data_IF_594348513219
#
_entry.id   IF_594348513219
#
_cell.length_a   1.000
_cell.length_b   1.000
_cell.length_c   1.000
_cell.angle_alpha   90.00
_cell.angle_beta   90.00
_cell.angle_gamma   90.00
#
_symmetry.space_group_name_H-M   'P 1'
#
loop_
_entity.id
_entity.type
_entity.pdbx_description
1 polymer ?
#
# COMPACT_ATOMS: atom_id res chain seq x y z
N UNK A 1 -17.47 26.86 -0.41
CA UNK A 1 -17.89 25.32 -0.39
C UNK A 1 -17.19 24.74 -1.54
N UNK A 2 -15.72 23.76 -1.21
CA UNK A 2 -15.26 23.47 -2.07
C UNK A 2 -15.95 22.25 -2.19
N UNK A 3 -15.82 21.24 -3.53
CA UNK A 3 -17.21 20.34 -3.70
C UNK A 3 -16.51 19.35 -2.82
N UNK A 4 -17.45 18.64 -1.92
CA UNK A 4 -17.08 17.19 -0.93
C UNK A 4 -17.16 16.16 -1.60
N UNK A 5 -16.64 15.90 -3.21
CA UNK A 5 -17.01 14.51 -3.54
C UNK A 5 -15.39 13.80 -3.43
N UNK A 6 -14.32 14.95 -3.28
CA UNK A 6 -13.25 14.32 -3.00
C UNK A 6 -12.42 13.23 -1.44
N UNK A 7 -13.93 13.35 -0.71
CA UNK A 7 -13.51 12.67 0.48
C UNK A 7 -13.75 11.26 1.03
N UNK A 8 -13.54 9.92 0.04
CA UNK A 8 -13.28 8.45 0.16
C UNK A 8 -13.63 8.12 -0.21
N UNK A 9 -12.68 8.30 -2.04
CA UNK A 9 -12.24 7.21 -2.31
C UNK A 9 -11.11 7.49 -2.83
N UNK A 10 -9.85 6.78 -2.62
CA UNK A 10 -8.70 7.07 -3.36
C UNK A 10 -9.20 6.13 -4.83
N UNK A 11 -9.06 7.66 -5.61
CA UNK A 11 -8.88 6.98 -7.15
C UNK A 11 -7.79 6.04 -7.72
N UNK A 12 -6.54 6.37 -6.70
CA UNK A 12 -5.62 5.91 -6.99
C UNK A 12 -5.67 4.26 -6.70
N UNK A 13 -5.22 3.21 -7.69
CA UNK A 13 -5.05 1.69 -7.15
C UNK A 13 -4.27 1.97 -6.17
N UNK A 14 -4.68 0.76 -4.86
CA UNK A 14 -3.82 0.89 -3.55
C UNK A 14 -3.95 -0.36 -3.26
N UNK A 15 -3.06 -1.12 -2.64
CA UNK A 15 -2.97 -2.69 -2.22
C UNK A 15 -3.04 -2.53 -0.61
N UNK A 16 -3.24 -2.85 0.33
CA UNK A 16 -3.40 -3.26 1.67
C UNK A 16 -3.02 -4.67 2.11
N UNK A 17 -2.05 -4.85 2.87
CA UNK A 17 -1.80 -6.21 3.26
C UNK A 17 -1.42 -6.36 4.67
N UNK A 18 -1.93 -7.20 5.40
CA UNK A 18 -1.24 -7.70 6.61
C UNK A 18 -0.35 -8.77 6.41
N UNK A 19 0.42 -8.48 7.43
CA UNK A 19 1.66 -9.26 7.50
C UNK A 19 0.99 -10.65 8.31
N UNK A 20 1.64 -11.99 8.24
CA UNK A 20 1.53 -13.07 8.71
C UNK A 20 1.82 -12.92 10.00
N UNK A 21 0.81 -13.23 11.02
CA UNK A 21 0.28 -13.11 12.85
C UNK A 21 2.13 -12.72 13.30
N UNK A 22 2.31 -11.46 13.70
CA UNK A 22 3.95 -11.91 14.20
C UNK A 22 3.51 -12.30 15.52
N UNK A 23 4.64 -12.91 16.41
CA UNK A 23 5.27 -13.55 17.44
C UNK A 23 4.72 -12.73 18.92
N UNK A 24 4.85 -10.99 18.53
CA UNK A 24 4.72 -10.51 19.15
C UNK A 24 3.64 -9.95 19.74
N UNK A 25 2.25 -10.55 19.06
CA UNK A 25 1.16 -10.15 19.05
C UNK A 25 0.41 -8.30 18.31
N UNK A 26 1.44 -7.94 18.01
CA UNK A 26 1.40 -6.63 17.21
C UNK A 26 1.21 -7.30 15.48
N UNK A 27 0.07 -6.85 14.91
CA UNK A 27 0.09 -6.76 13.26
C UNK A 27 0.79 -6.06 12.65
N UNK A 28 1.20 -6.00 12.27
CA UNK A 28 1.70 -5.22 10.85
C UNK A 28 1.32 -5.18 9.84
N UNK A 29 1.26 -3.95 9.28
CA UNK A 29 0.41 -3.78 7.66
C UNK A 29 1.82 -2.92 6.68
N UNK A 30 1.53 -3.39 5.28
CA UNK A 30 1.82 -2.87 4.43
C UNK A 30 1.13 -2.37 3.48
N UNK A 31 1.12 -1.22 3.08
CA UNK A 31 0.80 -0.54 2.20
C UNK A 31 1.00 -0.02 1.01
N UNK A 32 0.65 0.24 -0.14
CA UNK A 32 1.07 0.41 -1.42
C UNK A 32 -0.24 1.50 -2.20
N UNK A 33 0.23 2.62 -2.64
CA UNK A 33 -0.74 3.43 -3.37
C UNK A 33 -0.12 4.09 -4.69
N UNK A 34 -0.28 3.70 -5.71
CA UNK A 34 0.11 4.02 -7.15
C UNK A 34 -0.17 5.28 -7.59
N UNK A 35 0.48 6.48 -8.04
CA UNK A 35 -0.21 7.58 -8.36
C UNK A 35 0.93 8.19 -9.24
N UNK A 36 0.10 9.33 -9.99
CA UNK A 36 1.11 9.96 -11.16
C UNK A 36 2.56 10.62 -10.54
N UNK A 37 2.67 10.51 -9.14
CA UNK A 37 3.56 10.84 -8.40
C UNK A 37 4.78 9.43 -8.52
N UNK A 38 4.45 8.82 -8.52
CA UNK A 38 5.16 7.19 -8.80
C UNK A 38 4.30 6.15 -7.39
N UNK A 39 4.70 5.38 -6.77
CA UNK A 39 4.40 4.37 -5.86
C UNK A 39 5.04 5.25 -4.35
N UNK A 40 3.91 5.40 -4.00
CA UNK A 40 3.87 5.29 -2.25
C UNK A 40 2.96 4.03 -1.50
N UNK A 41 4.82 3.68 -0.86
CA UNK A 41 5.04 2.93 0.30
C UNK A 41 4.97 3.55 1.40
N UNK A 42 3.79 2.17 2.38
CA UNK A 42 4.16 2.77 3.76
C UNK A 42 3.47 1.39 4.56
N UNK A 43 4.26 1.47 5.44
CA UNK A 43 4.53 0.03 6.15
C UNK A 43 4.39 0.42 7.55
N UNK A 44 4.41 -0.36 8.59
CA UNK A 44 4.35 -0.62 10.05
C UNK A 44 3.84 -1.15 11.01
N UNK A 45 3.63 -1.42 12.70
CA UNK A 45 2.89 -1.78 13.10
C UNK A 45 0.90 -1.05 13.11
N UNK A 46 -0.05 -2.41 13.08
CA UNK A 46 -1.16 -1.65 12.66
C UNK A 46 -1.28 -0.44 14.04
N UNK A 47 -2.52 0.36 13.36
CA UNK A 47 -2.92 1.56 14.30
C UNK A 47 -1.51 2.54 14.99
N UNK A 48 -0.62 2.17 13.84
CA UNK A 48 0.44 3.49 14.26
C UNK A 48 0.90 4.02 12.75
N UNK A 49 1.03 5.61 12.81
CA UNK A 49 1.76 6.43 11.46
C UNK A 49 2.43 5.08 10.28
N UNK A 50 3.67 3.80 11.43
CA UNK A 50 3.74 3.72 10.08
C UNK A 50 5.30 4.60 9.64
N UNK A 51 6.12 3.78 8.80
CA UNK A 51 7.38 4.21 8.02
C UNK A 51 6.54 4.77 6.73
N UNK A 52 6.97 5.71 5.59
CA UNK A 52 6.11 6.00 4.11
C UNK A 52 7.70 6.35 3.94
N UNK A 53 7.27 5.81 2.07
CA UNK A 53 8.83 5.89 1.33
C UNK A 53 7.53 6.43 -0.15
N UNK A 54 7.98 7.19 -0.91
CA UNK A 54 7.83 7.66 -2.01
C UNK A 54 9.24 6.77 -3.06
N UNK A 55 8.51 5.92 -4.07
CA UNK A 55 9.35 5.92 -5.15
C UNK A 55 8.64 6.40 -6.66
N UNK A 56 9.74 7.15 -6.64
CA UNK A 56 9.40 7.99 -7.84
C UNK A 56 9.00 7.24 -9.55
N UNK A 57 8.32 7.58 -10.38
CA UNK A 57 7.90 7.02 -11.83
C UNK A 57 9.11 6.63 -12.29
N UNK A 58 9.97 7.22 -12.75
CA UNK A 58 11.67 6.97 -13.35
C UNK A 58 11.89 5.46 -12.64
N UNK A 59 12.15 5.39 -10.85
CA UNK A 59 12.24 3.99 -10.45
C UNK A 59 11.19 3.14 -10.38
N UNK A 60 10.04 3.12 -10.95
CA UNK A 60 9.28 1.95 -10.69
C UNK A 60 9.49 1.09 -12.02
N UNK A 61 9.04 -0.37 -12.09
CA UNK A 61 8.91 -1.26 -12.88
C UNK A 61 8.67 -0.73 -14.29
N UNK A 62 9.05 -0.61 -15.23
CA UNK A 62 9.17 -0.31 -16.79
C UNK A 62 8.28 1.40 -16.62
N UNK A 63 8.53 2.18 -15.51
CA UNK A 63 8.39 3.50 -15.40
C UNK A 63 6.72 3.58 -15.37
N UNK A 64 6.06 2.20 -14.54
CA UNK A 64 4.74 2.00 -14.45
C UNK A 64 4.53 1.95 -13.06
N UNK A 65 4.13 3.10 -12.04
CA UNK A 65 3.64 2.83 -10.93
C UNK A 65 3.15 1.64 -10.08
N UNK A 66 1.75 1.18 -11.10
CA UNK A 66 0.79 0.25 -11.06
C UNK A 66 1.29 -0.98 -11.56
N UNK A 67 2.59 -1.16 -12.07
CA UNK A 67 3.16 -2.25 -12.73
C UNK A 67 3.69 -2.74 -11.24
N UNK A 68 4.59 -1.95 -10.53
CA UNK A 68 5.58 -1.67 -9.48
C UNK A 68 4.89 -1.61 -8.21
N UNK A 69 3.61 -1.41 -8.30
CA UNK A 69 2.72 -2.07 -7.31
C UNK A 69 2.27 -3.36 -7.60
N UNK A 70 1.93 -3.89 -8.36
CA UNK A 70 1.34 -5.28 -8.41
C UNK A 70 2.73 -6.35 -8.00
N UNK A 71 3.80 -6.05 -8.83
CA UNK A 71 4.75 -6.71 -8.57
C UNK A 71 5.03 -6.93 -7.36
N UNK A 72 5.59 -6.06 -6.55
CA UNK A 72 5.50 -5.94 -4.79
C UNK A 72 4.78 -6.17 -4.32
N UNK A 73 3.28 -6.11 -4.49
CA UNK A 73 1.95 -6.62 -3.82
C UNK A 73 2.11 -8.19 -4.03
N UNK A 74 2.53 -8.51 -5.24
CA UNK A 74 2.77 -10.36 -5.29
C UNK A 74 3.99 -11.08 -4.46
N UNK A 75 5.12 -10.24 -4.70
CA UNK A 75 6.06 -10.50 -3.67
C UNK A 75 5.69 -10.56 -1.80
N UNK A 76 4.85 -9.92 -1.49
CA UNK A 76 4.78 -9.75 0.01
C UNK A 76 3.66 -11.21 0.30
N UNK A 77 2.73 -10.55 -1.08
CA UNK A 77 1.72 -12.22 -1.04
C UNK A 77 2.79 -13.05 -0.90
N UNK A 78 3.61 -13.59 -1.95
CA UNK A 78 4.43 -14.96 -1.46
C UNK A 78 5.38 -14.88 -0.07
N UNK A 79 6.04 -13.68 0.43
CA UNK A 79 6.00 -13.76 2.17
C UNK A 79 5.17 -14.43 3.20
N UNK A 80 4.04 -14.60 2.60
CA UNK A 80 2.79 -14.78 3.76
C UNK A 80 1.91 -13.68 3.81
N UNK A 81 2.31 -12.65 3.51
CA UNK A 81 1.39 -11.70 4.14
C UNK A 81 0.02 -12.15 3.20
N UNK A 82 -1.30 -11.08 3.81
CA UNK A 82 -2.25 -11.29 3.45
C UNK A 82 -3.19 -9.85 2.88
N UNK A 83 -4.16 -10.19 2.18
CA UNK A 83 -4.95 -8.59 1.65
C UNK A 83 -5.93 -8.52 2.68
N UNK A 84 -5.90 -7.36 3.34
CA UNK A 84 -6.88 -6.97 4.49
C UNK A 84 -7.85 -6.50 3.55
N UNK A 85 -9.05 -7.63 3.89
CA UNK A 85 -10.31 -7.19 3.27
C UNK A 85 -10.92 -5.77 3.86
N UNK A 86 -11.02 -4.76 2.99
CA UNK A 86 -11.91 -3.73 3.26
C UNK A 86 -13.14 -3.99 3.96
N UNK A 87 -13.82 -3.99 5.10
CA UNK A 87 -14.90 -4.48 5.85
C UNK A 87 -16.18 -3.40 4.96
N UNK A 88 -17.04 -3.82 4.67
CA UNK A 88 -18.08 -3.52 4.02
C UNK A 88 -18.83 -2.52 5.50
#
# INVERSE_FOLDING_TARGET
MGPSYLQGRSLLPQIRLDAPGTVSGTRKFWEATAGPDGLRLRWGPDGRQGQTTLIAPDRCAEGNPVRELVHRSESKLAEGYHLKKACC
#
